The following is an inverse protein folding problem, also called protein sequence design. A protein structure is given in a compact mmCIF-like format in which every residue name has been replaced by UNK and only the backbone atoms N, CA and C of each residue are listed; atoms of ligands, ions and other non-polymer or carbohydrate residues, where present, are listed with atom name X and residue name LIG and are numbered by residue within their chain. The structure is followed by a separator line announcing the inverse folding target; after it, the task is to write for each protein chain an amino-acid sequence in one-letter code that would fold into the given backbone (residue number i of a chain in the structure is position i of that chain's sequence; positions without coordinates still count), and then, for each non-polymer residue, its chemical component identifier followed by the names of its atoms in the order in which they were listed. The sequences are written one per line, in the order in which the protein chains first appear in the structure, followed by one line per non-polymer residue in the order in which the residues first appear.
data_IF_450649376305
#
_entry.id   IF_450649376305
#
_cell.length_a   1.000
_cell.length_b   1.000
_cell.length_c   1.000
_cell.angle_alpha   90.00
_cell.angle_beta   90.00
_cell.angle_gamma   90.00
#
_symmetry.space_group_name_H-M   'P 1'
#
loop_
_entity.id
_entity.type
_entity.pdbx_description
1 polymer ?
#
# COMPACT_ATOMS: atom_id res chain seq x y z
N UNK A 1 -3.54 16.77 7.99
CA UNK A 1 -3.12 16.52 9.16
C UNK A 1 -4.64 16.24 9.83
N UNK A 2 -5.91 16.73 9.02
CA UNK A 2 -7.40 16.51 10.60
C UNK A 2 -7.52 14.88 10.72
N UNK A 3 -7.21 14.08 9.41
CA UNK A 3 -7.52 12.60 9.42
C UNK A 3 -6.84 12.12 10.37
N UNK A 4 -5.74 12.36 10.15
CA UNK A 4 -4.44 11.79 11.16
C UNK A 4 -4.96 11.92 12.74
N UNK A 5 -4.61 12.94 12.76
CA UNK A 5 -4.91 13.44 14.26
C UNK A 5 -6.22 13.11 14.81
N UNK A 6 -7.30 12.79 14.30
CA UNK A 6 -8.53 12.49 14.88
C UNK A 6 -8.76 10.91 14.80
N UNK A 7 -7.94 10.47 13.70
CA UNK A 7 -7.60 8.62 13.90
C UNK A 7 -6.81 8.61 14.77
N UNK A 8 -5.78 9.23 15.41
CA UNK A 8 -4.25 8.91 15.98
C UNK A 8 -4.16 10.51 16.98
N UNK A 9 -5.08 10.41 18.34
CA UNK A 9 -4.61 11.51 18.86
C UNK A 9 -3.44 11.67 19.56
N UNK A 10 -3.23 12.45 20.30
CA UNK A 10 -1.49 12.63 20.90
C UNK A 10 -1.58 11.95 22.15
N UNK A 11 -2.51 11.37 22.62
CA UNK A 11 -2.19 10.25 24.13
C UNK A 11 -2.50 9.36 23.45
N UNK A 12 -2.46 8.98 22.51
CA UNK A 12 -2.65 7.19 21.91
C UNK A 12 -1.58 7.18 21.26
N UNK A 13 -0.81 8.10 20.45
CA UNK A 13 0.49 8.27 19.87
C UNK A 13 1.91 8.52 21.44
N UNK A 14 1.36 9.08 22.16
CA UNK A 14 2.05 9.20 23.22
C UNK A 14 2.26 7.62 24.09
N UNK A 15 1.54 7.10 24.05
CA UNK A 15 1.29 5.34 24.40
C UNK A 15 1.85 4.49 23.83
N UNK A 16 2.09 4.37 22.43
CA UNK A 16 2.52 4.13 21.29
C UNK A 16 4.04 3.82 21.14
N UNK A 17 4.62 5.75 21.50
CA UNK A 17 5.94 5.99 21.89
C UNK A 17 6.61 4.81 22.49
N UNK A 18 5.87 4.20 23.59
CA UNK A 18 6.40 4.11 24.95
C UNK A 18 7.08 2.51 24.35
N UNK A 19 6.16 2.03 23.38
CA UNK A 19 6.61 0.47 23.24
C UNK A 19 6.81 0.23 21.75
N UNK A 20 7.42 1.48 20.99
CA UNK A 20 7.83 0.93 19.77
C UNK A 20 9.52 1.30 20.08
N UNK A 21 10.34 0.36 19.47
CA UNK A 21 11.52 0.70 19.27
C UNK A 21 12.12 1.96 18.28
N UNK A 22 12.79 2.46 18.22
CA UNK A 22 13.66 3.49 17.91
C UNK A 22 14.04 2.81 16.33
N UNK A 23 13.19 3.66 15.06
CA UNK A 23 13.92 3.37 13.63
C UNK A 23 15.70 2.82 13.64
N UNK A 24 15.50 1.45 13.17
CA UNK A 24 16.54 1.28 13.14
C UNK A 24 17.49 1.86 11.40
N UNK A 25 18.90 2.99 12.23
CA UNK A 25 19.70 3.30 10.95
C UNK A 25 20.10 2.34 10.07
N UNK A 26 20.00 2.22 8.46
CA UNK A 26 20.65 1.27 7.71
C UNK A 26 21.83 2.10 7.15
N UNK A 27 22.93 1.13 7.30
CA UNK A 27 24.17 1.70 6.63
C UNK A 27 24.42 1.92 5.16
N UNK A 28 23.61 1.16 4.63
CA UNK A 28 23.94 0.55 2.96
C UNK A 28 22.57 1.36 2.44
N UNK A 29 21.96 3.04 2.78
CA UNK A 29 20.85 2.77 2.12
C UNK A 29 19.88 2.32 1.20
N UNK A 30 19.22 2.99 0.72
CA UNK A 30 18.98 2.39 -0.09
C UNK A 30 16.93 1.70 0.58
N UNK A 31 16.02 0.98 -0.19
CA UNK A 31 14.83 0.37 -0.20
C UNK A 31 13.59 1.52 0.08
N UNK A 32 12.34 1.28 0.89
CA UNK A 32 10.71 1.87 0.52
C UNK A 32 11.44 3.42 1.47
N UNK A 33 11.57 4.38 1.39
CA UNK A 33 11.00 5.90 2.29
C UNK A 33 9.93 5.29 3.63
N UNK A 34 10.39 5.77 4.66
CA UNK A 34 9.60 5.42 5.25
C UNK A 34 8.39 6.43 5.91
N UNK A 35 7.22 6.31 5.97
CA UNK A 35 6.71 6.81 6.44
C UNK A 35 6.55 7.23 8.25
N UNK A 36 6.24 8.35 8.20
CA UNK A 36 6.03 8.73 9.69
C UNK A 36 4.72 7.88 10.40
N UNK A 37 5.50 7.30 12.02
CA UNK A 37 4.57 6.30 12.66
C UNK A 37 3.28 6.59 13.03
N UNK A 38 2.74 8.12 13.02
CA UNK A 38 1.85 8.25 13.28
C UNK A 38 0.79 8.61 12.27
N UNK A 39 1.94 8.66 11.24
CA UNK A 39 0.42 8.40 9.51
C UNK A 39 0.47 7.17 9.03
N UNK A 40 1.51 5.77 9.51
CA UNK A 40 1.47 4.19 9.47
C UNK A 40 -0.10 4.22 10.47
N UNK A 41 0.20 4.33 12.01
CA UNK A 41 -0.57 4.32 12.63
C UNK A 41 -1.85 4.40 12.17
N UNK A 42 -2.57 5.91 11.93
CA UNK A 42 -3.31 6.22 11.32
C UNK A 42 -4.18 5.02 10.20
N UNK A 43 -3.33 4.48 9.16
CA UNK A 43 -3.72 4.22 8.26
C UNK A 43 -4.01 2.94 8.97
N UNK A 44 -3.50 2.21 9.94
CA UNK A 44 -3.63 0.88 10.43
C UNK A 44 -5.15 0.93 10.96
N UNK A 45 -5.17 1.89 11.80
CA UNK A 45 -6.64 2.27 12.36
C UNK A 45 -7.40 2.33 11.61
N UNK A 46 -7.31 2.85 10.08
CA UNK A 46 -8.46 3.45 9.36
C UNK A 46 -9.10 2.01 9.07
N UNK A 47 -8.26 1.22 8.09
CA UNK A 47 -8.39 -0.32 7.71
C UNK A 47 -8.83 -0.82 8.70
N UNK A 48 -8.50 -1.09 10.42
CA UNK A 48 -9.27 -1.78 10.83
C UNK A 48 -10.42 -1.48 11.76
N UNK A 49 -10.66 -0.31 11.38
CA UNK A 49 -12.15 0.59 11.57
C UNK A 49 -13.18 0.68 10.35
N UNK A 50 -13.03 1.12 9.38
CA UNK A 50 -13.61 0.89 8.02
C UNK A 50 -14.05 -0.27 7.52
N UNK A 51 -12.80 -1.60 7.73
CA UNK A 51 -12.70 -2.74 7.08
C UNK A 51 -12.87 -2.68 5.43
N UNK A 52 -12.67 -3.52 4.96
CA UNK A 52 -12.90 -4.15 3.76
C UNK A 52 -14.02 -4.66 3.41
N UNK A 53 -15.43 -4.80 3.97
CA UNK A 53 -16.65 -5.50 3.70
C UNK A 53 -17.36 -4.60 2.61
N UNK A 54 -17.13 -3.40 2.20
CA UNK A 54 -17.92 -2.86 1.00
C UNK A 54 -17.66 -3.09 -0.50
N UNK A 55 -16.39 -3.83 -0.53
CA UNK A 55 -15.82 -4.42 -1.63
C UNK A 55 -17.31 -5.34 -2.49
N UNK A 56 -18.00 -6.43 -1.38
CA UNK A 56 -19.48 -7.36 -1.98
C UNK A 56 -19.03 -7.56 -3.52
N UNK A 57 -19.61 -7.31 -3.90
CA UNK A 57 -20.14 -8.03 -5.63
C UNK A 57 -18.58 -7.43 -6.58
N UNK A 58 -18.06 -6.54 -6.03
CA UNK A 58 -16.21 -6.34 -6.66
C UNK A 58 -15.41 -7.19 -6.06
N UNK A 59 -15.21 -7.48 -5.15
CA UNK A 59 -14.48 -8.41 -4.11
C UNK A 59 -13.22 -8.87 -5.18
N UNK A 60 -14.58 -10.03 -6.13
CA UNK A 60 -13.45 -11.30 -7.05
C UNK A 60 -12.86 -10.45 -8.10
N UNK A 61 -13.75 -9.38 -8.96
CA UNK A 61 -13.01 -8.60 -10.06
C UNK A 61 -11.59 -8.03 -9.63
N UNK A 62 -12.09 -7.33 -8.46
CA UNK A 62 -10.68 -6.66 -7.38
C UNK A 62 -9.74 -7.64 -7.79
N UNK A 63 -9.76 -8.80 -6.79
CA UNK A 63 -8.38 -9.46 -5.87
C UNK A 63 -8.34 -10.34 -7.54
N UNK A 64 -9.06 -10.86 -8.94
CA UNK A 64 -8.78 -11.63 -9.98
C UNK A 64 -7.63 -10.55 -10.66
N UNK A 65 -8.14 -9.44 -10.79
CA UNK A 65 -7.58 -8.47 -11.60
C UNK A 65 -6.16 -8.35 -10.66
N UNK A 66 -5.71 -8.15 -9.77
CA UNK A 66 -4.64 -8.28 -8.71
C UNK A 66 -3.68 -9.36 -9.15
N UNK A 67 -4.59 -10.54 -9.18
CA UNK A 67 -4.07 -11.75 -9.28
C UNK A 67 -3.41 -11.43 -11.16
N UNK A 68 -3.82 -11.02 -11.82
CA UNK A 68 -3.46 -11.14 -13.32
C UNK A 68 -1.97 -10.03 -13.25
N UNK A 69 -1.66 -8.70 -12.31
CA UNK A 69 -1.16 -7.91 -12.02
C UNK A 69 0.21 -8.39 -11.36
N UNK A 70 -0.44 -9.35 -10.60
CA UNK A 70 0.77 -10.25 -9.34
C UNK A 70 1.19 -10.99 -10.36
N UNK A 71 1.42 -12.10 -11.56
CA UNK A 71 2.00 -12.64 -12.69
C UNK A 71 2.80 -11.92 -13.01
N UNK A 72 2.89 -10.40 -12.94
CA UNK A 72 3.72 -9.63 -13.58
C UNK A 72 4.86 -9.77 -12.51
N UNK A 73 5.46 -10.22 -12.13
CA UNK A 73 7.13 -10.35 -11.46
C UNK A 73 7.33 -8.83 -10.63
N UNK A 74 7.62 -7.73 -11.56
CA UNK A 74 7.57 -6.42 -11.04
C UNK A 74 6.54 -5.94 -10.15
N UNK A 75 5.63 -5.79 -10.42
CA UNK A 75 4.16 -5.48 -10.33
C UNK A 75 3.92 -6.59 -8.55
N UNK A 76 4.40 -7.60 -8.54
CA UNK A 76 4.01 -8.31 -7.20
C UNK A 76 4.31 -8.01 -6.07
N UNK A 77 5.27 -7.07 -6.08
CA UNK A 77 5.70 -6.51 -4.93
C UNK A 77 6.48 -5.06 -5.37
N UNK A 78 5.42 -3.75 -4.68
CA UNK A 78 6.13 -1.87 -5.18
C UNK A 78 7.59 -2.08 -4.64
N UNK A 79 8.26 -2.23 -5.17
CA UNK A 79 9.56 -1.79 -5.37
C UNK A 79 10.06 -0.40 -5.42
N UNK A 80 8.98 0.36 -6.65
CA UNK A 80 9.36 1.32 -7.05
C UNK A 80 9.17 2.60 -6.22
N UNK A 81 10.35 3.49 -5.76
CA UNK A 81 10.21 4.45 -4.90
C UNK A 81 9.59 5.90 -5.13
N UNK A 82 9.02 5.75 -6.68
CA UNK A 82 8.25 7.15 -6.64
C UNK A 82 6.69 6.60 -7.31
N UNK A 83 5.62 6.88 -7.23
CA UNK A 83 4.54 6.76 -7.68
C UNK A 83 3.78 6.31 -9.29
N UNK A 84 4.86 7.15 -9.60
CA UNK A 84 4.62 7.50 -10.96
C UNK A 84 5.39 6.50 -12.02
N UNK A 85 6.28 6.08 -11.57
CA UNK A 85 7.27 4.67 -11.78
C UNK A 85 6.08 3.22 -11.89
N UNK A 86 5.22 3.50 -11.08
CA UNK A 86 4.60 2.04 -10.14
C UNK A 86 3.37 2.17 -11.61
N UNK A 87 2.98 3.56 -11.29
CA UNK A 87 1.67 3.92 -12.20
C UNK A 87 2.26 3.24 -13.64
N UNK A 88 3.21 3.95 -14.14
CA UNK A 88 3.63 3.37 -15.78
C UNK A 88 4.14 2.21 -16.43
N UNK A 89 4.64 0.97 -14.92
CA UNK A 89 4.54 -0.21 -15.41
C UNK A 89 3.36 -1.03 -15.33
N UNK A 90 2.20 -0.31 -14.29
CA UNK A 90 0.92 -0.98 -14.07
C UNK A 90 0.07 -0.88 -15.55
N UNK A 91 0.33 0.67 -15.98
CA UNK A 91 -0.07 0.57 -17.24
C UNK A 91 0.33 -0.37 -18.55
N UNK A 92 1.38 -0.61 -18.60
CA UNK A 92 2.14 -1.21 -19.58
C UNK A 92 1.71 -2.64 -19.41
N UNK A 93 1.17 -3.48 -18.29
CA UNK A 93 1.10 -4.42 -17.51
C UNK A 93 -0.73 -4.55 -17.74
N UNK A 94 -1.12 -3.48 -17.73
CA UNK A 94 -2.85 -3.48 -18.22
C UNK A 94 -3.26 -4.00 -19.74
N UNK A 95 -1.85 -3.43 -20.70
CA UNK A 95 -2.11 -2.87 -22.15
C UNK A 95 -1.81 -4.50 -22.82
N UNK A 96 -0.78 -5.47 -21.84
CA UNK A 96 -0.60 -6.62 -22.24
C UNK A 96 -1.33 -7.45 -22.08
N UNK A 97 -2.09 -7.58 -20.71
CA UNK A 97 -2.74 -8.53 -20.21
C UNK A 97 -4.60 -8.39 -21.16
N UNK A 98 -4.65 -7.26 -21.85
CA UNK A 98 -5.87 -7.20 -22.70
C UNK A 98 -5.58 -7.55 -23.87
N UNK A 99 -4.20 -7.11 -24.69
CA UNK A 99 -3.64 -7.32 -25.86
C UNK A 99 -3.73 -9.19 -26.18
N UNK A 100 -3.35 -9.69 -25.42
CA UNK A 100 -3.54 -11.35 -25.11
C UNK A 100 -4.79 -11.61 -25.06
N UNK A 101 -5.34 -10.85 -24.27
CA UNK A 101 -7.09 -11.61 -24.28
C UNK A 101 -7.68 -11.16 -25.66
N UNK A 102 -6.92 -10.17 -26.37
CA UNK A 102 -7.94 -10.50 -27.79
C UNK A 102 -7.49 -11.14 -28.91
N UNK A 103 -5.90 -11.27 -28.94
CA UNK A 103 -4.81 -11.91 -29.92
C UNK A 103 -5.08 -13.68 -29.36
N UNK A 104 -6.23 -14.00 -28.49
CA UNK A 104 -6.44 -15.36 -28.09
C UNK A 104 -7.60 -15.72 -28.38
#
# INVERSE_FOLDING_TARGET
MLIVERLVPDELYDLLQRVVPPAPSRPQGGGRRRYGDREVLAAIIFVATTGCTRLGRHRWTIERTMSWLAGCRRLHRRYERQAEHFLAFTAIACSLIRYHRLTK
#
